data_IF_651233312489
#
_entry.id   IF_651233312489
#
_cell.length_a   1.000
_cell.length_b   1.000
_cell.length_c   1.000
_cell.angle_alpha   90.00
_cell.angle_beta   90.00
_cell.angle_gamma   90.00
#
_symmetry.space_group_name_H-M   'P 1'
#
loop_
_entity.id
_entity.type
_entity.pdbx_description
1 polymer ?
#
# COMPACT_ATOMS: atom_id res chain seq x y z
N UNK A 1 5.44 -8.11 -33.21
CA UNK A 1 4.68 -8.56 -33.22
C UNK A 1 4.36 -8.87 -31.49
N UNK A 2 3.88 -9.02 -30.73
CA UNK A 2 3.59 -9.68 -29.53
C UNK A 2 4.49 -11.54 -29.20
N UNK A 3 4.06 -12.23 -30.50
CA UNK A 3 5.09 -13.23 -30.46
C UNK A 3 6.39 -13.10 -30.64
N UNK A 4 7.11 -11.81 -31.70
CA UNK A 4 8.17 -11.78 -31.88
C UNK A 4 8.75 -10.82 -30.56
N UNK A 5 8.19 -10.24 -29.50
CA UNK A 5 8.63 -9.65 -28.74
C UNK A 5 8.88 -11.04 -27.27
N UNK A 6 7.70 -11.84 -27.49
CA UNK A 6 7.78 -13.23 -26.36
C UNK A 6 9.56 -14.17 -26.73
N UNK A 7 9.42 -14.10 -28.16
CA UNK A 7 10.75 -14.87 -28.68
C UNK A 7 12.36 -14.39 -28.09
N UNK A 8 12.08 -12.84 -28.24
CA UNK A 8 13.39 -12.13 -27.90
C UNK A 8 13.50 -11.83 -26.67
N UNK A 9 12.67 -11.59 -25.71
CA UNK A 9 12.44 -11.79 -24.44
C UNK A 9 13.26 -13.15 -23.75
N UNK A 10 12.60 -14.65 -24.41
CA UNK A 10 13.33 -15.92 -23.32
C UNK A 10 14.97 -15.79 -24.51
N UNK A 11 15.10 -15.30 -25.51
CA UNK A 11 16.61 -15.02 -25.33
C UNK A 11 17.04 -14.38 -24.36
N UNK A 12 16.90 -13.51 -23.41
CA UNK A 12 17.49 -12.08 -22.62
C UNK A 12 17.20 -12.85 -21.67
N UNK A 13 16.04 -13.82 -21.10
CA UNK A 13 15.96 -13.86 -19.77
C UNK A 13 17.40 -14.89 -19.27
N UNK A 14 17.58 -15.00 -17.64
CA UNK A 14 18.83 -15.38 -17.18
C UNK A 14 17.50 -17.20 -17.03
N UNK A 15 18.06 -18.41 -17.60
CA UNK A 15 17.32 -19.42 -17.89
C UNK A 15 18.30 -20.22 -16.35
N UNK A 16 19.79 -19.87 -16.23
CA UNK A 16 20.60 -20.42 -14.76
C UNK A 16 19.70 -20.85 -13.51
N UNK A 17 19.34 -19.16 -13.17
CA UNK A 17 17.95 -19.00 -11.98
C UNK A 17 16.86 -20.24 -11.92
N UNK A 18 17.11 -21.19 -11.72
CA UNK A 18 15.66 -22.48 -11.78
C UNK A 18 14.90 -21.27 -10.62
N UNK A 19 15.33 -21.21 -8.92
CA UNK A 19 14.36 -20.71 -8.22
C UNK A 19 14.59 -19.63 -7.48
N UNK A 20 14.46 -18.88 -8.27
CA UNK A 20 15.12 -17.51 -7.62
C UNK A 20 14.02 -16.90 -6.33
N UNK A 21 15.30 -16.55 -5.36
CA UNK A 21 14.95 -16.53 -4.14
C UNK A 21 14.65 -14.81 -3.46
N UNK A 22 15.49 -13.90 -4.62
CA UNK A 22 14.79 -12.59 -4.52
C UNK A 22 14.46 -11.76 -5.50
N UNK A 23 13.87 -10.61 -5.31
CA UNK A 23 13.63 -10.13 -6.59
C UNK A 23 14.54 -9.82 -7.88
N UNK A 24 16.15 -9.26 -7.88
CA UNK A 24 16.50 -9.50 -8.81
C UNK A 24 16.83 -10.58 -9.15
N UNK A 25 16.63 -11.46 -8.82
CA UNK A 25 16.48 -13.23 -9.78
C UNK A 25 15.63 -13.57 -10.13
N UNK A 26 14.51 -13.23 -9.80
CA UNK A 26 13.16 -12.81 -10.43
C UNK A 26 13.45 -12.09 -11.61
N UNK A 27 13.35 -10.86 -11.09
CA UNK A 27 13.84 -9.88 -12.57
C UNK A 27 14.43 -10.66 -13.49
N UNK A 28 15.52 -11.13 -13.38
CA UNK A 28 16.28 -11.28 -14.02
C UNK A 28 16.20 -12.91 -15.25
N UNK A 29 15.84 -13.89 -14.67
CA UNK A 29 14.41 -14.73 -15.09
C UNK A 29 13.71 -14.38 -15.85
N UNK A 30 13.05 -13.72 -15.56
CA UNK A 30 11.46 -13.13 -16.13
C UNK A 30 11.72 -12.08 -17.55
N UNK A 31 12.95 -11.17 -17.23
CA UNK A 31 12.79 -10.05 -18.23
C UNK A 31 14.37 -9.70 -18.88
N UNK A 32 15.24 -10.31 -18.17
CA UNK A 32 16.77 -9.70 -18.74
C UNK A 32 17.14 -9.04 -17.63
N UNK A 33 18.35 -8.50 -18.14
CA UNK A 33 19.17 -7.77 -17.24
C UNK A 33 18.86 -6.03 -18.42
N UNK A 34 18.65 -6.71 -19.05
CA UNK A 34 18.26 -4.57 -19.88
C UNK A 34 17.24 -4.39 -19.21
N UNK A 35 16.08 -5.06 -19.27
CA UNK A 35 14.73 -4.39 -18.76
C UNK A 35 14.85 -4.43 -17.39
N UNK A 36 15.19 -5.27 -16.70
CA UNK A 36 15.59 -5.19 -15.23
C UNK A 36 16.33 -3.80 -14.80
N UNK A 37 17.09 -3.28 -15.46
CA UNK A 37 18.34 -2.42 -15.09
C UNK A 37 17.60 -0.82 -15.32
N UNK A 38 16.50 -0.88 -16.58
CA UNK A 38 15.70 0.07 -17.25
C UNK A 38 14.25 1.04 -16.22
N UNK A 39 13.88 -0.59 -16.05
CA UNK A 39 12.42 -0.52 -15.94
C UNK A 39 12.28 -0.99 -13.64
N UNK A 40 13.20 -1.72 -13.37
CA UNK A 40 13.28 -2.41 -12.08
C UNK A 40 13.97 -1.70 -11.05
N UNK A 41 15.40 -1.84 -11.25
CA UNK A 41 16.52 -1.76 -10.50
C UNK A 41 16.90 -0.71 -9.48
N UNK A 42 16.81 0.96 -10.53
CA UNK A 42 16.65 2.48 -9.70
C UNK A 42 15.55 2.39 -9.09
N UNK A 43 14.16 2.31 -9.93
CA UNK A 43 12.85 2.62 -9.33
C UNK A 43 12.84 1.74 -8.18
N UNK A 44 13.22 0.33 -8.18
CA UNK A 44 13.35 -0.54 -6.42
C UNK A 44 13.92 0.60 -5.62
N UNK A 45 15.61 0.62 -5.97
CA UNK A 45 16.07 1.27 -4.80
C UNK A 45 15.53 2.58 -4.31
N UNK A 46 15.25 3.24 -5.36
CA UNK A 46 14.53 4.58 -4.78
C UNK A 46 12.71 4.41 -3.88
N UNK A 47 12.47 3.37 -4.69
CA UNK A 47 10.94 3.17 -3.65
C UNK A 47 11.34 2.68 -2.20
N UNK A 48 12.21 1.85 -2.56
CA UNK A 48 12.20 0.73 -1.33
C UNK A 48 13.87 1.38 -0.06
N UNK A 49 14.66 2.34 -1.00
CA UNK A 49 15.69 1.92 0.07
C UNK A 49 16.41 0.99 -0.05
N UNK A 50 15.84 -0.49 -0.81
CA UNK A 50 16.95 -1.29 -0.52
C UNK A 50 17.40 -1.58 -2.16
N UNK A 51 18.75 -3.00 -1.92
CA UNK A 51 18.95 -3.18 -3.56
C UNK A 51 18.18 -4.21 -3.43
N UNK A 52 17.65 -4.82 -4.99
CA UNK A 52 16.12 -5.89 -5.59
C UNK A 52 16.87 -7.09 -5.11
N UNK A 53 18.49 -7.10 -4.61
CA UNK A 53 18.45 -8.70 -4.10
C UNK A 53 18.19 -8.61 -2.48
N UNK A 54 17.90 -8.06 -2.01
CA UNK A 54 17.30 -7.40 -0.55
C UNK A 54 16.17 -7.93 -0.23
N UNK A 55 15.27 -7.83 -1.41
CA UNK A 55 14.01 -7.92 -1.23
C UNK A 55 12.95 -9.44 -2.03
N UNK A 56 12.40 -9.86 -1.28
CA UNK A 56 11.79 -11.22 -1.90
C UNK A 56 11.17 -11.44 -3.15
N UNK A 57 11.34 -12.83 -3.70
CA UNK A 57 10.70 -12.34 -4.93
C UNK A 57 9.33 -12.61 -5.52
N UNK A 58 8.73 -12.51 -4.16
CA UNK A 58 7.83 -12.09 -3.91
C UNK A 58 6.89 -10.60 -4.42
N UNK A 59 7.78 -9.72 -4.75
CA UNK A 59 7.63 -8.39 -4.58
C UNK A 59 7.31 -8.39 -6.17
N UNK A 60 7.84 -9.15 -6.88
CA UNK A 60 7.64 -8.75 -8.79
C UNK A 60 6.87 -9.63 -9.25
N UNK A 61 6.13 -10.58 -8.28
CA UNK A 61 5.05 -11.39 -8.84
C UNK A 61 3.50 -10.67 -9.11
N UNK A 62 3.55 -9.20 -8.50
CA UNK A 62 2.51 -8.56 -8.89
C UNK A 62 2.35 -7.53 -10.24
N UNK A 63 3.92 -7.58 -10.83
CA UNK A 63 4.13 -6.94 -12.38
C UNK A 63 4.02 -7.82 -13.08
N UNK A 64 3.00 -8.24 -14.36
CA UNK A 64 2.49 -8.79 -15.31
C UNK A 64 3.83 -8.93 -16.32
N UNK A 65 4.46 -9.36 -17.21
CA UNK A 65 4.71 -9.19 -18.64
C UNK A 65 3.71 -9.47 -19.67
N UNK A 66 3.35 -8.53 -20.47
CA UNK A 66 2.04 -8.54 -20.74
C UNK A 66 2.29 -8.97 -22.54
N UNK A 67 1.90 -9.80 -23.52
CA UNK A 67 2.79 -9.88 -24.62
C UNK A 67 1.22 -9.83 -25.58
N UNK A 68 0.69 -8.56 -25.35
CA UNK A 68 -0.74 -7.95 -26.00
C UNK A 68 -0.08 -6.56 -26.10
N UNK A 69 -1.13 -5.96 -26.13
CA UNK A 69 -1.38 -4.23 -26.46
C UNK A 69 -2.10 -3.50 -25.46
N UNK A 70 -2.22 -4.08 -24.95
CA UNK A 70 -3.24 -3.82 -23.49
C UNK A 70 -2.13 -3.14 -22.24
N UNK A 71 -2.29 -1.77 -22.11
CA UNK A 71 -1.70 -1.08 -21.07
C UNK A 71 -2.17 -0.64 -20.18
N UNK A 72 -3.61 -1.07 -20.01
CA UNK A 72 -4.18 -0.77 -18.55
C UNK A 72 -3.46 -1.47 -17.45
N UNK A 73 -2.89 -0.37 -16.19
CA UNK A 73 -2.47 -0.73 -15.61
C UNK A 73 -2.77 -1.88 -14.65
N UNK A 74 -4.51 -1.80 -14.34
CA UNK A 74 -4.86 -2.96 -13.61
C UNK A 74 -5.58 -4.13 -14.26
N UNK A 75 -5.04 -4.97 -13.88
CA UNK A 75 -6.35 -6.32 -14.50
C UNK A 75 -7.88 -6.57 -14.12
N UNK A 76 -8.21 -5.60 -13.09
CA UNK A 76 -9.20 -5.93 -12.25
C UNK A 76 -10.97 -5.88 -13.05
N UNK A 77 -11.92 -6.33 -13.18
CA UNK A 77 -12.88 -6.44 -13.86
C UNK A 77 -13.57 -5.20 -13.40
N UNK A 78 -13.26 -4.45 -12.27
CA UNK A 78 -14.17 -3.22 -11.87
C UNK A 78 -12.98 -2.06 -11.86
N UNK A 79 -12.90 -1.09 -12.52
CA UNK A 79 -12.26 0.06 -12.20
C UNK A 79 -12.82 0.88 -12.42
N UNK A 80 -12.48 2.26 -11.63
CA UNK A 80 -13.02 3.71 -11.40
C UNK A 80 -12.70 4.57 -10.37
N UNK A 81 -13.72 5.93 -10.56
CA UNK A 81 -13.01 6.89 -9.24
C UNK A 81 -14.69 7.81 -8.92
N UNK A 82 -14.62 7.83 -7.91
CA UNK A 82 -15.63 8.43 -7.66
C UNK A 82 -16.33 10.04 -7.76
N UNK A 83 -16.86 10.59 -8.55
CA UNK A 83 -17.07 11.54 -9.37
C UNK A 83 -17.22 12.73 -8.62
N UNK A 84 -17.33 12.51 -7.18
CA UNK A 84 -17.07 13.50 -6.18
C UNK A 84 -15.96 13.53 -5.14
N UNK A 85 -15.19 12.14 -5.38
CA UNK A 85 -14.04 12.21 -4.66
C UNK A 85 -14.26 11.31 -3.32
N UNK A 86 -13.15 10.80 -2.94
CA UNK A 86 -13.27 9.88 -1.93
C UNK A 86 -13.85 10.45 -0.81
N UNK A 87 -13.51 11.34 -0.27
CA UNK A 87 -13.95 12.15 1.38
C UNK A 87 -15.66 12.45 0.86
N UNK A 88 -15.94 12.42 -0.33
CA UNK A 88 -17.43 12.81 -0.57
C UNK A 88 -18.43 10.90 -0.29
N UNK A 89 -17.29 9.99 -0.84
CA UNK A 89 -17.75 8.86 -0.82
C UNK A 89 -17.64 8.30 0.59
N UNK A 90 -16.60 8.83 1.84
CA UNK A 90 -16.51 8.02 2.80
C UNK A 90 -17.61 9.30 3.83
N UNK A 91 -17.78 10.20 3.71
CA UNK A 91 -18.75 11.05 4.31
C UNK A 91 -20.16 10.08 4.43
N UNK A 92 -20.80 10.04 3.53
CA UNK A 92 -21.93 8.99 3.49
C UNK A 92 -22.18 7.99 3.68
N UNK A 93 -20.84 7.32 3.65
CA UNK A 93 -20.56 5.97 5.00
C UNK A 93 -20.59 6.28 6.55
N UNK A 94 -20.60 7.44 7.04
CA UNK A 94 -20.59 7.65 8.39
C UNK A 94 -21.70 8.53 8.50
N UNK A 95 -22.21 8.89 7.35
CA UNK A 95 -23.80 9.58 7.49
C UNK A 95 -24.89 8.44 8.04
N UNK A 96 -25.04 8.04 9.23
CA UNK A 96 -26.17 7.75 9.95
C UNK A 96 -26.43 8.26 11.28
N UNK A 97 -27.39 7.69 11.73
CA UNK A 97 -27.90 8.21 12.86
C UNK A 97 -27.19 7.77 14.65
N UNK A 98 -26.67 6.58 14.23
CA UNK A 98 -25.86 6.00 15.33
C UNK A 98 -24.16 6.13 14.98
N UNK A 99 -24.20 7.16 14.29
CA UNK A 99 -22.44 7.19 14.33
C UNK A 99 -22.22 8.66 14.40
N UNK A 100 -21.46 9.22 15.47
CA UNK A 100 -21.07 10.36 15.94
C UNK A 100 -19.00 9.94 15.43
N UNK A 101 -18.80 10.93 14.84
CA UNK A 101 -17.59 11.88 14.57
C UNK A 101 -16.89 12.33 14.62
N UNK A 102 -15.53 12.49 15.42
CA UNK A 102 -14.67 13.46 16.08
C UNK A 102 -13.57 13.51 15.48
N UNK A 103 -13.27 14.48 15.09
CA UNK A 103 -12.08 15.00 14.19
C UNK A 103 -10.73 15.63 15.24
N UNK A 104 -9.46 15.63 15.03
CA UNK A 104 -8.88 16.28 15.80
C UNK A 104 -8.67 15.73 16.85
N UNK A 105 -9.38 14.13 17.24
CA UNK A 105 -9.10 13.40 18.94
C UNK A 105 -8.02 12.41 18.57
N UNK A 106 -7.44 12.27 19.54
CA UNK A 106 -5.89 11.57 18.97
C UNK A 106 -7.18 10.40 20.26
N UNK A 107 -6.83 8.94 20.01
CA UNK A 107 -7.03 7.61 20.98
C UNK A 107 -6.05 7.52 21.89
N UNK A 108 -6.38 7.18 23.58
CA UNK A 108 -5.55 6.76 24.48
C UNK A 108 -6.33 5.30 25.37
N UNK A 109 -5.15 4.82 25.67
CA UNK A 109 -5.55 3.66 25.85
C UNK A 109 -6.77 3.77 27.19
N UNK A 110 -7.06 4.73 28.22
CA UNK A 110 -7.73 4.93 28.65
C UNK A 110 -9.51 5.16 28.37
N UNK A 111 -9.67 5.57 27.07
CA UNK A 111 -10.95 5.68 26.25
C UNK A 111 -11.64 4.40 25.99
N UNK A 112 -10.70 3.07 26.26
CA UNK A 112 -11.39 1.56 26.06
C UNK A 112 -12.60 1.49 26.89
N UNK A 113 -12.27 1.92 28.06
CA UNK A 113 -13.34 1.48 29.23
C UNK A 113 -14.60 2.72 29.54
N UNK A 114 -14.44 3.69 27.95
CA UNK A 114 -15.87 3.91 27.73
C UNK A 114 -16.62 3.08 26.54
N UNK A 115 -16.44 2.21 26.18
CA UNK A 115 -16.93 1.05 25.30
C UNK A 115 -17.05 -0.17 25.30
N UNK A 116 -17.88 -0.77 25.11
CA UNK A 116 -18.12 -2.25 25.17
C UNK A 116 -16.98 -3.64 23.76
N UNK A 117 -16.83 -2.50 23.05
CA UNK A 117 -15.21 -3.30 21.72
C UNK A 117 -14.55 -1.65 20.93
N UNK A 118 -13.60 -1.97 20.67
CA UNK A 118 -13.23 -1.18 20.36
C UNK A 118 -12.34 -1.70 18.86
N UNK A 119 -12.64 -0.73 17.61
CA UNK A 119 -11.67 -1.52 16.45
C UNK A 119 -11.19 -0.41 15.82
N UNK A 120 -9.48 -0.76 16.25
CA UNK A 120 -8.67 0.38 16.15
C UNK A 120 -7.68 0.12 14.29
N UNK A 121 -8.11 1.21 13.78
CA UNK A 121 -7.21 0.67 12.05
C UNK A 121 -5.99 1.68 12.52
N UNK A 122 -5.67 2.31 13.58
CA UNK A 122 -4.02 2.86 13.63
C UNK A 122 -2.81 1.48 14.12
N UNK A 123 -2.32 2.64 13.61
CA UNK A 123 -0.47 1.99 13.85
C UNK A 123 -0.42 0.82 15.05
N UNK A 124 -0.38 -0.67 14.94
CA UNK A 124 -0.11 -1.70 16.16
C UNK A 124 1.14 -1.14 16.70
N UNK A 125 1.93 -1.12 16.57
CA UNK A 125 3.49 -0.09 17.09
C UNK A 125 3.03 0.94 18.07
N UNK A 126 2.16 1.96 17.40
CA UNK A 126 1.86 3.13 18.14
C UNK A 126 0.80 2.80 19.53
N UNK A 127 0.48 1.69 19.45
CA UNK A 127 -0.73 1.58 19.98
C UNK A 127 -0.52 0.91 21.13
N UNK A 128 0.99 0.86 21.23
CA UNK A 128 1.67 0.41 22.47
C UNK A 128 2.79 1.26 22.63
N UNK A 129 2.75 2.15 22.15
CA UNK A 129 4.08 3.48 22.36
C UNK A 129 5.24 2.77 21.80
N UNK A 130 5.24 2.13 21.16
CA UNK A 130 6.25 1.69 20.06
C UNK A 130 7.44 0.84 21.29
N UNK A 131 7.24 0.22 22.05
CA UNK A 131 8.05 -0.02 24.01
C UNK A 131 8.75 -1.28 23.14
N UNK A 132 8.43 -1.83 21.57
CA UNK A 132 9.90 -3.03 21.06
C UNK A 132 10.67 -2.24 19.90
N UNK A 133 10.44 -0.98 19.67
CA UNK A 133 10.79 -0.62 18.69
C UNK A 133 9.68 -0.07 17.46
N UNK A 134 10.08 0.49 16.34
CA UNK A 134 9.42 1.40 15.52
C UNK A 134 9.09 -0.03 14.14
N UNK A 135 8.08 -0.43 13.89
CA UNK A 135 7.90 -0.85 12.24
C UNK A 135 8.05 -0.34 11.54
N UNK A 136 8.67 -0.88 10.58
CA UNK A 136 9.25 -0.07 9.29
C UNK A 136 8.59 0.05 8.18
N UNK A 137 8.62 1.41 7.79
CA UNK A 137 8.01 1.93 6.74
C UNK A 137 8.82 2.29 6.18
N UNK A 138 8.27 2.99 4.78
CA UNK A 138 8.83 3.75 3.49
C UNK A 138 7.24 5.09 4.08
N UNK A 139 8.10 6.13 3.91
CA UNK A 139 7.53 7.58 3.84
C UNK A 139 7.52 8.00 2.70
N UNK A 140 6.54 8.91 1.96
CA UNK A 140 6.38 10.09 1.15
C UNK A 140 6.28 11.36 1.29
N UNK A 141 7.79 12.15 0.59
CA UNK A 141 7.10 13.49 0.57
C UNK A 141 6.47 13.86 -0.66
N UNK A 142 5.83 14.85 -0.72
CA UNK A 142 5.09 15.58 -2.05
C UNK A 142 4.92 16.55 -2.15
N UNK A 143 6.10 17.29 -3.06
CA UNK A 143 6.60 18.69 -3.45
C UNK A 143 5.43 18.99 -4.48
N UNK A 144 4.63 19.55 -3.85
CA UNK A 144 3.79 21.31 -4.64
C UNK A 144 3.83 21.61 -5.72
N UNK A 145 3.43 21.46 -7.26
CA UNK A 145 3.99 22.14 -8.20
C UNK A 145 2.09 22.69 -8.54
N UNK A 146 2.72 23.70 -8.89
CA UNK A 146 1.57 24.63 -9.87
C UNK A 146 1.68 24.97 -10.82
N UNK A 147 0.63 24.31 -12.34
CA UNK A 147 1.73 25.39 -13.38
C UNK A 147 -0.07 25.70 -13.88
N UNK A 148 0.17 26.42 -14.46
CA UNK A 148 -1.51 27.32 -15.75
C UNK A 148 -1.37 26.81 -16.61
N UNK A 149 -1.06 25.35 -16.96
CA UNK A 149 -1.12 24.55 -18.21
C UNK A 149 -1.42 23.13 -18.27
N UNK A 150 -1.45 21.94 -18.64
CA UNK A 150 -1.02 20.62 -18.92
C UNK A 150 0.72 20.88 -18.68
N UNK A 151 1.42 19.62 -17.99
CA UNK A 151 2.27 19.78 -16.90
C UNK A 151 3.25 18.23 -17.78
N UNK A 152 2.06 17.55 -18.24
CA UNK A 152 3.00 15.81 -18.61
C UNK A 152 2.17 15.41 -19.49
N UNK A 153 0.26 15.66 -19.45
CA UNK A 153 -0.20 15.05 -20.75
C UNK A 153 -0.54 13.63 -20.23
N UNK A 154 -0.67 13.27 -18.97
CA UNK A 154 -1.53 11.77 -17.59
C UNK A 154 -1.43 12.08 -16.57
N UNK A 155 -2.08 11.40 -15.82
CA UNK A 155 -2.08 11.04 -14.49
C UNK A 155 -0.92 10.91 -13.55
N UNK A 156 -0.25 9.98 -14.06
CA UNK A 156 1.31 9.26 -13.33
C UNK A 156 2.20 8.90 -14.38
N UNK A 157 3.37 9.93 -14.34
CA UNK A 157 4.57 9.43 -15.19
C UNK A 157 5.63 8.85 -13.86
N UNK A 158 6.09 7.98 -14.32
CA UNK A 158 7.24 6.97 -13.65
C UNK A 158 8.27 7.56 -14.64
N UNK A 159 9.41 7.97 -13.74
CA UNK A 159 11.33 7.97 -13.68
C UNK A 159 11.75 6.59 -13.14
N UNK A 160 11.61 6.04 -13.62
CA UNK A 160 12.88 4.50 -13.53
C UNK A 160 14.42 4.94 -12.69
N UNK A 161 14.90 5.81 -13.90
CA UNK A 161 16.31 5.72 -13.86
C UNK A 161 16.54 6.45 -12.01
N UNK A 162 17.59 6.50 -11.58
CA UNK A 162 18.39 6.39 -9.93
C UNK A 162 19.05 7.59 -9.89
N UNK A 163 19.19 8.16 -11.27
CA UNK A 163 19.51 9.88 -11.48
C UNK A 163 18.72 10.84 -11.20
N UNK A 164 17.10 10.61 -11.54
CA UNK A 164 16.28 11.64 -11.07
C UNK A 164 15.69 11.19 -9.42
N UNK A 165 15.74 12.12 -8.78
CA UNK A 165 15.56 11.92 -7.12
C UNK A 165 14.42 11.42 -6.84
N UNK A 166 13.19 11.68 -7.74
CA UNK A 166 11.74 11.79 -7.47
C UNK A 166 11.06 10.47 -8.36
N UNK A 167 10.18 9.45 -7.39
CA UNK A 167 9.58 8.24 -8.06
C UNK A 167 9.32 8.48 -9.11
N UNK A 168 7.91 9.50 -8.83
CA UNK A 168 7.33 10.17 -10.51
C UNK A 168 6.70 11.09 -10.02
N UNK A 169 6.11 11.61 -10.79
CA UNK A 169 5.18 13.10 -10.67
C UNK A 169 3.49 12.61 -11.49
N UNK A 170 2.60 12.82 -9.94
CA UNK A 170 1.32 12.79 -10.57
C UNK A 170 0.70 14.38 -11.19
N UNK A 171 -0.16 14.01 -11.87
CA UNK A 171 -1.03 15.32 -12.73
C UNK A 171 -2.65 15.27 -12.25
N UNK A 172 -3.04 15.83 -11.21
CA UNK A 172 -4.29 15.69 -10.50
C UNK A 172 -5.49 15.32 -11.04
N UNK A 173 -5.51 16.38 -11.95
CA UNK A 173 -6.71 16.83 -13.14
C UNK A 173 -6.91 15.95 -14.06
N UNK A 174 -5.98 14.98 -14.28
CA UNK A 174 -6.53 13.64 -15.13
C UNK A 174 -6.95 12.41 -14.52
N UNK A 175 -6.95 12.42 -13.47
CA UNK A 175 -7.57 11.64 -12.34
C UNK A 175 -9.45 11.63 -12.78
N UNK A 176 -9.64 13.11 -12.97
CA UNK A 176 -10.95 13.38 -13.22
C UNK A 176 -11.47 14.23 -14.20
N UNK A 177 -11.03 13.48 -15.89
CA UNK A 177 -11.28 13.35 -17.10
C UNK A 177 -12.77 14.66 -17.73
N UNK A 178 -13.87 13.84 -16.93
CA UNK A 178 -14.50 14.65 -16.95
C UNK A 178 -15.01 16.05 -16.69
N UNK A 179 -13.85 16.66 -16.13
CA UNK A 179 -13.91 17.99 -15.29
C UNK A 179 -12.69 18.95 -16.39
N UNK A 180 -12.59 19.65 -16.49
CA UNK A 180 -12.11 20.99 -17.22
C UNK A 180 -11.61 21.68 -16.44
N UNK A 181 -10.09 21.93 -15.84
CA UNK A 181 -9.01 22.81 -15.15
C UNK A 181 -8.23 23.88 -16.18
N UNK A 182 -8.01 24.93 -16.33
CA UNK A 182 -6.81 25.57 -16.57
C UNK A 182 -5.85 25.33 -16.17
N UNK A 183 -5.58 25.42 -14.63
CA UNK A 183 -4.38 25.26 -13.75
C UNK A 183 -4.62 23.66 -13.76
N UNK A 184 -3.23 23.13 -13.41
CA UNK A 184 -2.50 21.73 -12.70
C UNK A 184 -2.31 21.94 -11.23
N UNK A 185 -2.53 21.23 -10.39
CA UNK A 185 -1.69 20.54 -9.21
C UNK A 185 -0.80 19.12 -9.62
N UNK A 186 0.30 19.20 -9.56
CA UNK A 186 1.29 18.40 -9.63
C UNK A 186 2.10 18.00 -8.27
N UNK A 187 2.40 16.46 -7.89
CA UNK A 187 3.08 16.51 -7.10
C UNK A 187 4.38 15.80 -7.59
N UNK A 188 5.47 16.32 -7.19
CA UNK A 188 6.71 14.94 -7.35
C UNK A 188 6.54 14.36 -6.23
N UNK A 189 6.37 13.41 -6.05
CA UNK A 189 6.99 12.19 -5.24
C UNK A 189 8.24 11.54 -4.79
N UNK A 190 8.83 11.90 -3.71
CA UNK A 190 10.07 11.46 -2.77
C UNK A 190 9.91 10.36 -1.72
N UNK A 191 10.58 9.11 -2.32
CA UNK A 191 10.16 8.36 -1.13
C UNK A 191 11.66 7.66 -0.21
N UNK A 192 10.98 7.93 1.04
CA UNK A 192 12.78 7.57 2.38
C UNK A 192 11.85 6.51 3.20
N UNK A 193 12.92 6.24 4.05
CA UNK A 193 12.75 5.72 5.21
C UNK A 193 12.17 6.82 6.39
N UNK A 194 10.73 5.88 7.12
CA UNK A 194 9.93 6.69 7.73
C UNK A 194 10.66 6.72 8.89
N UNK A 195 10.89 7.94 9.55
CA UNK A 195 11.10 8.34 10.88
C UNK A 195 9.96 8.97 11.81
N UNK A 196 10.35 9.41 12.78
CA UNK A 196 9.34 9.70 14.12
C UNK A 196 8.74 10.92 13.73
N UNK A 197 7.57 11.03 13.56
CA UNK A 197 6.58 12.10 13.21
C UNK A 197 6.61 11.84 11.30
N UNK A 198 6.94 11.03 10.87
CA UNK A 198 6.55 11.09 9.45
C UNK A 198 5.00 10.28 9.47
N UNK A 199 4.49 10.28 8.12
CA UNK A 199 2.94 9.37 7.90
C UNK A 199 3.51 8.36 7.17
N UNK A 200 3.21 6.98 8.12
CA UNK A 200 3.50 5.96 7.30
C UNK A 200 2.72 5.49 6.09
N UNK A 201 3.35 5.06 4.67
CA UNK A 201 3.12 4.78 4.03
C UNK A 201 3.01 3.34 3.42
N UNK A 202 4.16 2.52 3.04
CA UNK A 202 4.83 1.22 2.65
C UNK A 202 5.11 0.48 3.72
N UNK A 203 4.34 -0.94 4.74
CA UNK A 203 5.12 -0.94 5.55
C UNK A 203 6.31 -2.22 4.55
N UNK A 204 7.50 -2.12 5.66
CA UNK A 204 8.50 -2.94 4.93
C UNK A 204 8.87 -4.37 5.51
N UNK A 205 7.96 -5.22 5.04
CA UNK A 205 7.97 -6.75 5.32
C UNK A 205 9.32 -6.98 5.22
N UNK A 206 10.41 -7.16 5.66
CA UNK A 206 11.71 -7.63 5.50
C UNK A 206 11.73 -9.56 6.14
N UNK A 207 12.23 -10.64 5.71
CA UNK A 207 11.95 -11.42 5.91
C UNK A 207 12.93 -11.45 7.64
N UNK A 208 14.06 -11.04 7.65
CA UNK A 208 14.80 -11.03 8.94
C UNK A 208 14.41 -9.81 10.18
N UNK A 209 13.13 -9.32 9.81
CA UNK A 209 12.73 -8.18 10.59
C UNK A 209 11.29 -8.63 11.26
N UNK A 210 10.70 -10.26 11.11
CA UNK A 210 9.92 -10.46 11.24
C UNK A 210 9.72 -10.62 13.10
N UNK A 211 10.58 -11.01 13.90
CA UNK A 211 10.18 -10.85 14.77
C UNK A 211 9.77 -9.92 15.72
N UNK A 212 10.06 -8.74 15.24
CA UNK A 212 9.37 -7.22 15.75
C UNK A 212 7.82 -7.28 15.42
N UNK A 213 7.38 -7.47 14.21
CA UNK A 213 5.97 -7.45 14.23
C UNK A 213 5.18 -8.86 14.98
N UNK A 214 6.36 -10.10 15.10
CA UNK A 214 5.76 -11.14 16.03
C UNK A 214 5.35 -11.08 17.41
N UNK A 215 6.29 -9.93 18.10
CA UNK A 215 6.29 -9.50 19.28
C UNK A 215 4.99 -8.87 19.78
N UNK A 216 4.45 -7.73 18.38
CA UNK A 216 3.70 -6.90 18.59
C UNK A 216 2.24 -7.85 18.76
N UNK A 217 2.16 -9.16 17.46
CA UNK A 217 1.05 -9.81 17.27
C UNK A 217 0.93 -10.41 18.45
N UNK A 218 1.90 -11.51 18.99
CA UNK A 218 1.68 -12.45 20.08
C UNK A 218 0.97 -11.46 21.44
N UNK A 219 1.67 -9.77 21.82
CA UNK A 219 0.93 -9.32 22.56
C UNK A 219 -0.57 -9.09 21.97
N UNK A 220 -0.93 -8.10 21.06
CA UNK A 220 -2.46 -7.83 20.25
C UNK A 220 -3.37 -9.35 20.49
N UNK A 221 -2.81 -9.83 20.16
CA UNK A 221 -3.67 -11.42 20.94
C UNK A 221 -4.04 -11.56 21.61
N UNK A 222 -3.50 -11.36 22.85
CA UNK A 222 -4.05 -11.41 24.29
C UNK A 222 -5.14 -10.42 24.42
N UNK A 223 -5.27 -9.23 23.59
CA UNK A 223 -5.89 -8.30 24.20
C UNK A 223 -7.44 -8.94 24.35
N UNK A 224 -8.29 -8.18 25.15
CA UNK A 224 -9.95 -8.33 24.72
C UNK A 224 -10.45 -6.94 24.39
N UNK A 225 -11.60 -7.19 23.71
CA UNK A 225 -12.97 -6.07 23.49
C UNK A 225 -11.82 -4.71 22.75
N UNK A 226 -10.89 -5.65 22.14
CA UNK A 226 -10.42 -4.57 20.54
C UNK A 226 -10.29 -5.40 19.60
N UNK A 227 -10.05 -5.02 18.26
CA UNK A 227 -9.61 -5.70 17.21
C UNK A 227 -8.78 -4.86 15.78
N UNK A 228 -7.69 -5.20 15.82
CA UNK A 228 -7.11 -4.34 15.02
C UNK A 228 -7.32 -4.73 13.78
N UNK A 229 -7.41 -3.32 12.85
CA UNK A 229 -8.00 -3.56 11.42
C UNK A 229 -7.07 -2.76 10.61
N UNK A 230 -7.08 -2.99 9.27
CA UNK A 230 -6.89 -2.22 8.19
C UNK A 230 -4.96 -2.24 8.08
N UNK A 231 -4.77 -1.61 7.02
CA UNK A 231 -3.21 -1.49 6.29
C UNK A 231 -2.54 -0.91 7.99
N UNK A 232 -2.67 -0.02 9.15
CA UNK A 232 -1.59 0.17 9.84
C UNK A 232 -1.66 -1.12 11.18
N UNK A 233 -3.18 -1.42 11.73
CA UNK A 233 -3.64 -2.03 12.58
C UNK A 233 -2.96 -3.73 12.32
N UNK A 234 -2.16 -3.84 11.21
CA UNK A 234 -2.30 -5.03 10.24
C UNK A 234 -1.27 -4.84 10.12
N UNK A 235 -0.42 -4.33 9.74
CA UNK A 235 1.25 -4.13 9.16
C UNK A 235 1.10 -4.68 7.81
N UNK A 236 0.21 -4.08 7.07
CA UNK A 236 -0.14 -5.24 5.61
C UNK A 236 -0.53 -3.93 4.50
N UNK A 237 -0.09 -3.75 3.59
CA UNK A 237 -0.31 -3.08 2.33
C UNK A 237 -1.73 -3.21 1.77
N UNK A 238 -2.72 -2.47 2.09
CA UNK A 238 -4.04 -3.09 1.25
C UNK A 238 -4.56 -2.46 0.29
N UNK A 239 -4.65 -2.36 -0.56
CA UNK A 239 -5.81 -1.38 -1.34
C UNK A 239 -7.38 -1.50 -0.80
N UNK A 240 -8.30 -0.37 -1.59
CA UNK A 240 -8.95 0.52 -1.00
C UNK A 240 -10.43 -1.02 -0.89
N UNK A 241 -10.53 -1.52 -1.68
CA UNK A 241 -11.70 -2.44 -2.42
C UNK A 241 -11.14 -3.93 -1.23
N UNK A 242 -9.68 -4.72 -0.89
CA UNK A 242 -9.49 -5.20 0.26
C UNK A 242 -9.61 -4.47 1.72
N UNK A 243 -9.62 -3.99 2.14
CA UNK A 243 -9.89 -2.34 3.10
C UNK A 243 -11.49 -2.59 3.30
N UNK A 244 -12.21 -2.22 1.89
CA UNK A 244 -13.64 -2.73 2.60
C UNK A 244 -14.75 -3.76 2.61
N UNK A 245 -13.92 -4.71 1.76
CA UNK A 245 -13.73 -5.99 2.09
C UNK A 245 -13.33 -6.74 3.49
N UNK A 246 -12.33 -6.54 3.78
CA UNK A 246 -12.06 -6.83 5.41
C UNK A 246 -12.74 -6.22 6.67
N UNK A 247 -13.15 -5.52 6.33
CA UNK A 247 -13.56 -4.27 7.10
C UNK A 247 -15.11 -4.83 7.44
N UNK A 248 -15.87 -5.16 6.20
CA UNK A 248 -17.49 -5.76 5.62
C UNK A 248 -17.28 -7.12 6.52
N UNK A 249 -16.38 -8.19 6.29
CA UNK A 249 -16.08 -9.28 7.24
C UNK A 249 -15.76 -9.26 8.77
N UNK A 250 -15.35 -7.80 8.96
CA UNK A 250 -15.18 -7.91 10.39
C UNK A 250 -16.18 -7.35 11.05
N UNK A 251 -17.24 -6.64 11.07
CA UNK A 251 -18.36 -6.64 11.35
C UNK A 251 -19.14 -7.88 11.32
N UNK A 252 -19.23 -8.53 10.18
CA UNK A 252 -20.08 -9.52 10.82
C UNK A 252 -19.42 -10.81 11.57
N UNK A 253 -18.38 -10.59 11.77
CA UNK A 253 -17.68 -11.88 12.65
C UNK A 253 -17.82 -11.06 13.90
N UNK A 254 -18.20 -9.96 14.53
CA UNK A 254 -18.22 -9.27 15.57
C UNK A 254 -20.03 -9.30 15.99
N UNK A 255 -20.39 -8.85 14.45
CA UNK A 255 -22.29 -9.31 14.94
C UNK A 255 -22.90 -11.28 15.35
N UNK A 256 -21.94 -11.75 14.79
CA UNK A 256 -21.83 -13.06 15.23
C UNK A 256 -21.38 -13.58 16.23
N UNK A 257 -20.24 -12.92 16.82
CA UNK A 257 -19.81 -12.57 18.18
C UNK A 257 -20.82 -12.63 19.25
N UNK A 258 -21.94 -11.02 18.99
CA UNK A 258 -22.28 -11.23 19.82
C UNK A 258 -23.52 -11.93 19.86
N UNK A 259 -24.15 -12.72 19.00
CA UNK A 259 -25.17 -13.67 18.30
C UNK A 259 -25.13 -15.26 19.47
N UNK A 260 -23.80 -15.16 19.08
CA UNK A 260 -23.29 -16.48 19.84
C UNK A 260 -22.56 -16.37 21.06
N UNK A 261 -22.30 -15.38 21.71
CA UNK A 261 -21.99 -15.16 22.96
C UNK A 261 -20.23 -15.57 22.76
N UNK A 262 -19.68 -15.34 21.90
CA UNK A 262 -18.73 -15.34 21.49
C UNK A 262 -17.43 -14.61 21.72
N UNK A 263 -16.41 -14.47 22.60
CA UNK A 263 -14.80 -13.57 22.23
C UNK A 263 -14.99 -13.43 20.83
N UNK A 264 -15.25 -11.58 20.60
CA UNK A 264 -14.56 -11.20 19.60
C UNK A 264 -13.27 -11.29 19.29
N UNK A 265 -12.64 -12.05 18.12
CA UNK A 265 -11.07 -12.01 18.16
C UNK A 265 -10.18 -10.61 17.93
N UNK A 266 -8.75 -10.56 18.34
CA UNK A 266 -8.22 -9.23 18.05
C UNK A 266 -7.73 -9.17 16.88
N UNK A 267 -7.64 -9.88 15.60
CA UNK A 267 -7.64 -10.10 14.41
C UNK A 267 -8.71 -11.27 13.68
N UNK A 268 -9.38 -10.87 12.47
CA UNK A 268 -10.01 -11.23 11.61
C UNK A 268 -9.38 -12.00 10.49
N UNK A 269 -8.17 -11.30 10.65
CA UNK A 269 -7.47 -12.07 9.11
C UNK A 269 -6.07 -12.64 9.33
N UNK A 270 -5.61 -12.98 8.60
CA UNK A 270 -4.41 -13.56 8.58
C UNK A 270 -3.22 -12.51 8.70
N UNK A 271 -2.37 -12.03 9.72
CA UNK A 271 -1.28 -11.52 9.77
C UNK A 271 0.21 -11.58 9.96
#
# INVERSE_FOLDING_TARGET
SPDDARKLLLQKCDSTILEPQNFEQQALRFIGEELYEAFFKGYTIKQWGLHPSALPASVLKRIPVRFNYDDNYFNHKFQGIPKFGYTQMVKSIVEHENIAVELCRSFTQEMRTDYDHVFFSGALDAFYSCQYGRLEYRTLDFKKIICQSDYQGCAVMNYCSIDTPYTRITEHKYFSPWERHEASICYQEYSRECEAGDIPYYPVRRADKMDLLNKYLSRAKKEKNITFIGRLGTYRYLDMDITIAEALQTADVYLTSLYEQKEMPAFTVTV
#
